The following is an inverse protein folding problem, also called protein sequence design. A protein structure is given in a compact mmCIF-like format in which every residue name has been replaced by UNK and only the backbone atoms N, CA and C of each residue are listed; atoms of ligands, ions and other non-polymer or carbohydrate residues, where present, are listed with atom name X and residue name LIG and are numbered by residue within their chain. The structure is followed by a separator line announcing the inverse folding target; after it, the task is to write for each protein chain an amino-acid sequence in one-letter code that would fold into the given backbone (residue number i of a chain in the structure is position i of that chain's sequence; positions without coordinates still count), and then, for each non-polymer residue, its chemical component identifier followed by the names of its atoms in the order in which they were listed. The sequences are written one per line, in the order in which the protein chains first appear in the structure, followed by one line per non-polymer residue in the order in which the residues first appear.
data_IF_754307308771
#
_entry.id   IF_754307308771
#
_cell.length_a   1.000
_cell.length_b   1.000
_cell.length_c   1.000
_cell.angle_alpha   90.00
_cell.angle_beta   90.00
_cell.angle_gamma   90.00
#
_symmetry.space_group_name_H-M   'P 1'
#
loop_
_entity.id
_entity.type
_entity.pdbx_description
1 polymer ?
#
# COMPACT_ATOMS: atom_id res chain seq x y z
N UNK A 1 6.14 -0.92 19.27
CA UNK A 1 5.81 0.18 18.54
C UNK A 1 6.74 -0.23 17.06
N UNK A 2 6.74 -0.73 16.40
CA UNK A 2 7.64 -1.10 15.20
C UNK A 2 7.09 -0.15 14.00
N UNK A 3 8.37 0.43 13.44
CA UNK A 3 8.10 1.29 11.97
C UNK A 3 8.88 0.72 11.00
N UNK A 4 9.84 -0.34 11.03
CA UNK A 4 10.47 -0.53 10.05
C UNK A 4 10.35 -2.52 10.24
N UNK A 5 10.26 -2.89 8.89
CA UNK A 5 10.70 -4.15 8.56
C UNK A 5 11.08 -4.64 7.48
N UNK A 6 11.31 -6.21 7.10
CA UNK A 6 11.51 -6.78 5.67
C UNK A 6 10.29 -6.95 5.03
N UNK A 7 10.18 -6.47 4.13
CA UNK A 7 9.26 -6.73 2.87
C UNK A 7 9.60 -7.64 2.04
N UNK A 8 9.38 -7.66 1.25
CA UNK A 8 8.98 -8.65 -0.39
C UNK A 8 8.47 -8.00 -1.40
N UNK A 9 9.34 -8.07 -2.54
CA UNK A 9 8.50 -7.35 -3.78
C UNK A 9 8.50 -8.45 -5.26
N UNK A 10 7.45 -8.77 -5.40
CA UNK A 10 7.37 -9.90 -6.33
C UNK A 10 6.78 -9.08 -7.86
N UNK A 11 7.59 -9.98 -9.13
CA UNK A 11 7.27 -9.22 -9.82
C UNK A 11 6.28 -10.51 -10.77
N UNK A 12 4.98 -10.58 -11.35
CA UNK A 12 4.39 -11.50 -11.21
C UNK A 12 4.04 -11.11 -12.97
N UNK A 13 3.20 -12.47 -13.60
CA UNK A 13 3.44 -12.40 -15.09
C UNK A 13 2.37 -11.61 -15.98
N UNK A 14 1.54 -11.28 -15.02
CA UNK A 14 0.37 -10.43 -15.75
C UNK A 14 0.95 -8.70 -15.81
N UNK A 15 2.16 -8.28 -15.89
CA UNK A 15 2.68 -7.19 -15.44
C UNK A 15 2.63 -6.41 -14.08
N UNK A 16 1.96 -7.15 -12.99
CA UNK A 16 1.96 -6.43 -11.87
C UNK A 16 2.62 -6.64 -10.81
N UNK A 17 3.08 -5.48 -9.87
CA UNK A 17 3.88 -5.75 -8.89
C UNK A 17 3.43 -6.13 -7.14
N UNK A 18 3.30 -6.84 -6.31
CA UNK A 18 3.09 -6.85 -5.32
C UNK A 18 3.77 -6.58 -4.15
N UNK A 19 3.50 -6.26 -2.86
CA UNK A 19 4.22 -6.02 -1.85
C UNK A 19 3.87 -6.61 -0.88
N UNK A 20 4.62 -7.96 0.07
CA UNK A 20 4.14 -8.26 1.15
C UNK A 20 4.86 -6.85 2.46
N UNK A 21 3.99 -7.00 3.11
CA UNK A 21 4.32 -6.33 4.32
C UNK A 21 4.23 -7.17 5.80
N UNK A 22 5.06 -6.96 6.52
CA UNK A 22 4.81 -7.67 7.87
C UNK A 22 3.69 -7.09 8.63
N UNK A 23 3.55 -8.15 8.88
CA UNK A 23 1.84 -8.26 9.62
C UNK A 23 1.91 -7.30 11.01
N UNK A 24 2.76 -7.59 11.58
CA UNK A 24 2.97 -6.81 12.66
C UNK A 24 3.16 -5.34 12.13
N UNK A 25 3.83 -4.59 11.68
CA UNK A 25 3.78 -3.63 11.17
C UNK A 25 2.98 -3.09 10.38
N UNK A 26 1.71 -3.71 9.63
CA UNK A 26 0.65 -3.01 9.68
C UNK A 26 -0.78 -3.17 10.61
N UNK A 27 -0.35 -3.83 11.73
CA UNK A 27 -1.38 -3.61 12.55
C UNK A 27 -1.06 -2.98 13.76
N UNK A 28 0.61 -2.46 13.87
CA UNK A 28 0.97 -1.23 14.46
C UNK A 28 -0.32 0.06 14.47
N UNK A 29 -0.50 0.62 15.90
CA UNK A 29 -1.19 1.89 15.68
C UNK A 29 -1.25 3.27 14.82
N UNK A 30 0.34 3.05 14.12
CA UNK A 30 0.95 4.25 13.22
C UNK A 30 0.85 3.97 11.84
N UNK A 31 0.39 2.28 11.34
CA UNK A 31 0.13 1.90 10.18
C UNK A 31 -0.94 2.90 9.47
N UNK A 32 -0.56 3.36 8.07
CA UNK A 32 -1.64 4.60 7.89
C UNK A 32 -2.85 4.22 7.22
N UNK A 33 -2.88 2.94 6.74
CA UNK A 33 -3.87 2.26 6.40
C UNK A 33 -5.08 1.55 7.08
N UNK A 34 -5.97 1.89 7.55
CA UNK A 34 -6.93 1.18 8.28
C UNK A 34 -8.21 0.99 8.00
N UNK A 35 -9.03 1.76 6.82
CA UNK A 35 -9.98 2.05 6.71
C UNK A 35 -10.29 0.81 5.09
N UNK A 36 -10.09 -0.58 4.98
CA UNK A 36 -10.27 -1.24 3.94
C UNK A 36 -11.67 -1.99 3.90
N UNK A 37 -11.90 -1.77 2.96
CA UNK A 37 -13.25 -2.61 2.53
C UNK A 37 -13.03 -3.65 1.47
N UNK A 38 -14.22 -4.21 2.32
CA UNK A 38 -14.67 -5.64 1.60
C UNK A 38 -14.65 -5.56 0.04
N UNK A 39 -14.29 -6.58 -0.85
CA UNK A 39 -14.72 -6.39 -2.27
C UNK A 39 -15.53 -7.69 -2.38
N UNK A 40 -15.84 -7.73 -4.01
CA UNK A 40 -16.80 -9.00 -3.88
C UNK A 40 -16.65 -10.32 -3.73
N UNK A 41 -14.94 -10.50 -3.66
CA UNK A 41 -14.23 -12.02 -3.61
C UNK A 41 -13.86 -11.75 -2.40
N UNK A 42 -14.39 -11.44 -1.07
CA UNK A 42 -13.86 -11.63 0.33
C UNK A 42 -12.72 -10.99 0.54
N UNK A 43 -12.15 -10.44 0.23
CA UNK A 43 -10.54 -9.97 0.35
C UNK A 43 -10.84 -8.21 0.40
N UNK A 44 -10.08 -7.65 1.60
CA UNK A 44 -10.26 -6.27 1.92
C UNK A 44 -9.12 -5.57 1.53
N UNK A 45 -9.44 -4.51 0.48
CA UNK A 45 -8.87 -3.41 0.00
C UNK A 45 -8.90 -1.78 0.33
N UNK A 46 -8.00 -1.31 0.05
CA UNK A 46 -8.11 0.20 -0.17
C UNK A 46 -7.41 0.76 -1.38
N UNK A 47 -7.77 2.22 -1.84
CA UNK A 47 -7.38 2.42 -3.34
C UNK A 47 -6.16 3.20 -2.68
N UNK A 48 -5.29 3.08 -3.53
CA UNK A 48 -4.08 3.86 -2.89
C UNK A 48 -3.58 4.30 -4.18
N UNK A 49 -2.65 6.09 -3.87
CA UNK A 49 -1.84 6.67 -4.98
C UNK A 49 -0.76 6.31 -4.33
N UNK A 50 0.03 5.80 -5.72
CA UNK A 50 1.58 5.49 -5.75
C UNK A 50 2.13 6.61 -6.28
N UNK A 51 3.60 6.93 -5.73
CA UNK A 51 4.66 7.69 -6.55
C UNK A 51 5.69 7.47 -6.17
N UNK A 52 6.52 8.02 -7.19
CA UNK A 52 8.17 7.58 -6.81
C UNK A 52 8.39 9.01 -7.62
N UNK A 53 9.17 9.49 -7.25
CA UNK A 53 11.17 11.10 -7.47
C UNK A 53 12.20 9.94 -7.88
N UNK A 54 12.49 9.90 -9.57
CA UNK A 54 13.89 9.61 -9.71
C UNK A 54 14.90 10.35 -9.15
N UNK A 55 15.50 9.39 -8.26
CA UNK A 55 16.80 9.51 -7.63
C UNK A 55 16.29 9.98 -6.51
N UNK A 56 15.35 9.49 -5.96
CA UNK A 56 14.89 9.50 -4.50
C UNK A 56 14.87 8.23 -3.99
N UNK A 57 15.03 7.32 -4.39
CA UNK A 57 15.43 5.94 -4.22
C UNK A 57 13.87 5.50 -3.26
N UNK A 58 12.85 6.06 -3.27
CA UNK A 58 11.72 5.96 -2.20
C UNK A 58 10.33 6.06 -3.07
N UNK A 59 9.53 4.88 -2.38
CA UNK A 59 8.08 4.83 -3.15
C UNK A 59 7.30 5.41 -1.68
N UNK A 60 6.02 5.94 -2.70
CA UNK A 60 5.09 6.83 -1.66
C UNK A 60 3.89 6.45 -1.67
N UNK A 61 3.62 5.89 -1.11
CA UNK A 61 1.58 5.39 -0.58
C UNK A 61 1.07 6.48 0.26
N UNK A 62 0.11 6.61 -0.79
CA UNK A 62 -1.12 7.20 0.45
C UNK A 62 -2.22 6.85 -0.01
N UNK A 63 -3.01 7.66 0.95
CA UNK A 63 -4.59 7.15 0.12
C UNK A 63 -4.82 7.96 -0.79
N UNK A 64 -5.54 7.18 -1.55
CA UNK A 64 -6.53 7.82 -1.90
C UNK A 64 -7.52 9.05 -2.68
N UNK A 65 -7.43 10.10 -2.91
CA UNK A 65 -8.19 10.95 -2.74
C UNK A 65 -8.94 11.26 -4.36
N UNK A 66 -10.20 11.13 -4.24
CA UNK A 66 -10.76 11.16 -5.38
C UNK A 66 -11.02 12.51 -5.75
N UNK A 67 -10.12 12.73 -7.65
CA UNK A 67 -10.30 14.36 -7.99
C UNK A 67 -11.76 14.73 -7.57
N UNK A 68 -11.72 15.94 -7.02
CA UNK A 68 -12.74 16.83 -6.78
C UNK A 68 -13.09 17.28 -8.40
N UNK A 69 -14.23 16.89 -8.91
CA UNK A 69 -14.62 17.37 -10.11
C UNK A 69 -15.01 19.01 -9.90
N UNK A 70 -14.11 20.14 -10.63
CA UNK A 70 -14.37 21.28 -10.89
C UNK A 70 -15.26 21.76 -11.26
#
# INVERSE_FOLDING_TARGET
MVNEGKGTLFKRKDGKYLIYVPVDLAEDSMFPFKDFKKTKRGAESIPVKISFKIGNNKLIIEKWQEPQEK
#
